data_IF_328760592326
#
_entry.id   IF_328760592326
#
_cell.length_a   1.000
_cell.length_b   1.000
_cell.length_c   1.000
_cell.angle_alpha   90.00
_cell.angle_beta   90.00
_cell.angle_gamma   90.00
#
_symmetry.space_group_name_H-M   'P 1'
#
loop_
_entity.id
_entity.type
_entity.pdbx_description
1 polymer ?
#
# COMPACT_ATOMS: atom_id res chain seq x y z
N UNK A 1 -6.71 1.80 16.57
CA UNK A 1 -6.73 2.00 15.02
C UNK A 1 -6.03 1.08 14.29
N UNK A 2 -5.08 0.36 15.20
CA UNK A 2 -4.57 -0.62 14.42
C UNK A 2 -5.40 -1.93 13.79
N UNK A 3 -6.18 -2.50 14.12
CA UNK A 3 -7.41 -2.99 13.59
C UNK A 3 -7.88 -2.51 12.71
N UNK A 4 -8.10 -1.46 12.50
CA UNK A 4 -8.85 -0.18 11.43
C UNK A 4 -7.71 -0.87 9.80
N UNK A 5 -6.66 -0.43 10.81
CA UNK A 5 -5.75 -0.26 9.33
C UNK A 5 -5.02 -2.12 8.57
N UNK A 6 -5.34 -3.16 9.58
CA UNK A 6 -5.15 -4.83 9.21
C UNK A 6 -6.56 -4.82 8.70
N UNK A 7 -7.87 -3.97 8.57
CA UNK A 7 -8.87 -4.20 7.88
C UNK A 7 -8.55 -3.59 6.80
N UNK A 8 -7.59 -2.91 5.74
CA UNK A 8 -7.52 -2.85 4.53
C UNK A 8 -6.89 -3.75 3.87
N UNK A 9 -6.71 -4.73 4.09
CA UNK A 9 -5.70 -6.33 4.40
C UNK A 9 -6.89 -7.15 4.10
N UNK A 10 -7.47 -7.29 5.20
CA UNK A 10 -8.18 -8.38 6.06
C UNK A 10 -9.48 -8.21 5.31
N UNK A 11 -10.42 -7.42 5.29
CA UNK A 11 -11.73 -6.95 4.87
C UNK A 11 -11.68 -7.51 3.15
N UNK A 12 -12.96 -8.01 2.61
CA UNK A 12 -12.99 -8.37 1.39
C UNK A 12 -12.89 -6.73 0.49
N UNK A 13 -12.52 -6.55 -0.45
CA UNK A 13 -12.71 -5.06 -1.29
C UNK A 13 -11.21 -4.41 -0.71
N UNK A 14 -10.50 -4.55 0.31
CA UNK A 14 -9.20 -4.33 1.18
C UNK A 14 -8.46 -3.96 0.07
N UNK A 15 -8.07 -2.08 -0.09
CA UNK A 15 -7.26 -1.83 -1.06
C UNK A 15 -5.55 -2.22 -1.41
N UNK A 16 -5.71 -3.24 0.52
CA UNK A 16 -4.23 -3.27 0.91
C UNK A 16 -3.64 -5.01 0.58
N UNK A 17 -4.94 -5.64 0.11
CA UNK A 17 -4.63 -7.46 -0.35
C UNK A 17 -3.76 -7.76 -0.88
N UNK A 18 -2.98 -6.94 -1.73
CA UNK A 18 -2.07 -7.54 -2.66
C UNK A 18 -0.38 -7.64 -1.72
N UNK A 19 -0.73 -7.26 0.37
CA UNK A 19 0.42 -7.55 0.97
C UNK A 19 0.16 -9.26 1.26
N UNK A 20 -0.65 -10.25 0.73
CA UNK A 20 -0.95 -11.52 1.31
C UNK A 20 -0.02 -11.91 -0.04
N UNK A 21 0.14 -11.23 -1.29
CA UNK A 21 1.37 -12.16 -2.10
C UNK A 21 2.67 -12.12 -2.00
N UNK A 22 3.17 -11.25 -0.48
CA UNK A 22 4.47 -11.66 0.04
C UNK A 22 4.39 -12.41 1.38
N UNK A 23 4.55 -13.49 1.16
CA UNK A 23 4.62 -14.77 1.70
C UNK A 23 5.64 -14.73 3.12
N UNK A 24 6.82 -14.30 2.75
CA UNK A 24 7.60 -13.89 3.90
C UNK A 24 7.42 -12.91 4.70
N UNK A 25 5.98 -11.88 4.86
CA UNK A 25 5.68 -10.86 6.07
C UNK A 25 5.38 -11.45 6.71
N UNK A 26 4.89 -12.90 6.97
CA UNK A 26 3.66 -13.47 7.30
C UNK A 26 4.28 -14.28 8.65
N UNK A 27 5.47 -14.62 8.55
CA UNK A 27 5.91 -15.45 9.23
C UNK A 27 6.03 -15.21 10.58
N UNK A 28 6.09 -16.26 11.57
CA UNK A 28 5.90 -15.92 13.23
C UNK A 28 4.88 -15.08 13.38
N UNK A 29 3.37 -15.51 12.73
CA UNK A 29 2.51 -14.98 13.15
C UNK A 29 2.58 -13.30 13.08
N UNK A 30 3.46 -12.85 12.12
CA UNK A 30 3.42 -11.25 11.94
C UNK A 30 1.92 -10.51 11.58
N UNK A 31 2.04 -9.36 12.84
CA UNK A 31 0.76 -8.82 11.83
C UNK A 31 1.14 -7.19 11.82
N UNK A 32 0.52 -7.25 10.49
CA UNK A 32 0.47 -5.92 9.51
C UNK A 32 -0.16 -5.07 9.61
N UNK A 33 -0.40 -4.26 9.09
CA UNK A 33 -1.40 -3.19 9.07
C UNK A 33 -1.45 -2.13 8.14
N UNK A 34 -1.57 -1.76 6.88
CA UNK A 34 -1.13 -0.62 6.14
C UNK A 34 -2.62 0.06 5.52
N UNK A 35 -2.38 1.04 4.78
CA UNK A 35 -3.32 2.09 3.99
C UNK A 35 -2.69 2.56 2.68
N UNK A 36 -3.35 2.28 1.40
CA UNK A 36 -2.79 2.51 0.42
C UNK A 36 -3.04 4.24 -0.02
N UNK A 37 -2.50 5.10 -0.25
CA UNK A 37 -2.85 6.60 -0.64
C UNK A 37 -2.53 6.59 -2.51
N UNK A 38 -3.55 7.41 -2.86
CA UNK A 38 -3.34 7.55 -4.14
C UNK A 38 -4.36 9.08 -4.70
N UNK A 39 -3.37 9.93 -5.41
CA UNK A 39 -3.42 11.26 -5.74
C UNK A 39 -4.17 11.49 -6.94
N UNK A 40 -4.87 12.38 -7.07
CA UNK A 40 -5.98 12.27 -8.52
C UNK A 40 -5.16 12.18 -9.80
N UNK A 41 -5.77 11.92 -10.48
CA UNK A 41 -5.14 11.00 -12.00
C UNK A 41 -3.87 10.49 -11.88
N UNK A 42 -3.68 9.39 -10.82
CA UNK A 42 -2.84 8.90 -10.30
C UNK A 42 -1.41 9.31 -10.76
N UNK A 43 -0.85 10.77 -10.49
CA UNK A 43 0.05 11.03 -10.14
C UNK A 43 1.23 10.58 -8.99
N UNK A 44 0.24 10.16 -8.13
CA UNK A 44 1.25 9.55 -6.64
C UNK A 44 0.55 8.20 -6.41
N UNK A 45 1.65 7.44 -6.06
CA UNK A 45 0.97 6.27 -5.16
C UNK A 45 1.62 6.02 -3.90
N UNK A 46 0.90 5.85 -2.98
CA UNK A 46 1.83 6.28 -1.60
C UNK A 46 1.07 4.96 -1.10
N UNK A 47 2.43 4.27 0.18
CA UNK A 47 2.15 2.97 1.20
C UNK A 47 2.01 2.94 2.39
N UNK A 48 1.81 3.12 3.42
CA UNK A 48 1.82 3.39 4.90
C UNK A 48 1.77 2.22 5.51
N UNK A 49 2.69 1.49 5.93
CA UNK A 49 2.37 0.49 6.59
C UNK A 49 3.34 0.34 8.20
N UNK A 50 2.37 -0.57 8.91
CA UNK A 50 2.96 -0.89 10.22
C UNK A 50 2.89 -2.04 10.77
N UNK A 51 4.20 -2.57 11.96
CA UNK A 51 3.85 -3.90 12.11
C UNK A 51 3.99 -3.68 13.30
N UNK A 52 4.65 -4.96 14.35
CA UNK A 52 4.60 -4.25 15.32
C UNK A 52 6.04 -3.50 16.36
N UNK A 53 6.77 -3.27 15.63
CA UNK A 53 7.96 -2.61 16.04
C UNK A 53 8.54 -1.71 14.77
N UNK A 54 7.92 -1.61 13.72
CA UNK A 54 8.87 -0.75 12.55
C UNK A 54 6.86 0.00 11.95
N UNK A 55 7.56 1.11 11.29
CA UNK A 55 5.91 2.03 10.61
C UNK A 55 7.70 2.31 8.99
N UNK A 56 6.48 2.32 8.02
CA UNK A 56 7.57 2.34 7.28
C UNK A 56 6.72 3.08 6.16
N UNK A 57 7.02 4.38 4.81
CA UNK A 57 6.14 4.65 4.22
C UNK A 57 6.70 4.50 2.96
N UNK A 58 6.09 4.22 1.91
CA UNK A 58 6.57 4.59 0.83
C UNK A 58 5.89 5.32 -0.25
N UNK A 59 7.05 6.13 -1.09
CA UNK A 59 6.06 7.18 -2.22
C UNK A 59 6.96 6.60 -3.71
N UNK A 60 5.47 6.54 -3.81
CA UNK A 60 6.58 6.67 -5.88
C UNK A 60 5.23 7.90 -6.81
N UNK A 61 6.44 8.48 -7.52
CA UNK A 61 5.64 9.28 -8.44
C UNK A 61 6.85 9.93 -9.26
N UNK A 62 6.61 11.14 -10.11
CA UNK A 62 7.37 11.65 -10.62
C UNK A 62 7.46 12.99 -10.29
N UNK A 63 8.61 13.65 -10.47
CA UNK A 63 9.51 14.87 -9.90
C UNK A 63 8.44 16.10 -10.38
N UNK A 64 7.78 15.83 -11.65
CA UNK A 64 6.78 16.22 -12.31
C UNK A 64 5.69 15.68 -12.36
N UNK A 65 4.47 16.46 -11.58
CA UNK A 65 3.47 15.59 -11.48
C UNK A 65 2.67 15.32 -12.82
N UNK A 66 2.56 16.12 -13.99
CA UNK A 66 2.49 15.68 -15.36
C UNK A 66 3.10 14.17 -15.66
N UNK A 67 4.13 13.96 -15.17
CA UNK A 67 4.38 12.43 -15.60
C UNK A 67 3.73 11.31 -14.46
N UNK A 68 2.31 10.56 -14.97
CA UNK A 68 2.00 9.72 -14.00
C UNK A 68 1.40 9.14 -14.83
N UNK A 69 0.66 7.47 -14.22
CA UNK A 69 -0.08 6.37 -14.55
C UNK A 69 -1.22 6.91 -15.62
N UNK A 70 -1.88 6.26 -16.48
CA UNK A 70 -2.77 6.67 -17.19
C UNK A 70 -3.71 6.47 -16.63
N UNK A 71 -3.92 5.13 -15.62
CA UNK A 71 -5.19 3.68 -15.59
C UNK A 71 -5.16 3.90 -13.59
N UNK A 72 -5.96 3.78 -13.22
CA UNK A 72 -6.22 3.05 -12.01
C UNK A 72 -5.17 1.54 -11.92
N UNK A 73 -5.75 0.87 -12.73
CA UNK A 73 -5.18 -0.61 -13.14
C UNK A 73 -3.36 -0.59 -12.68
N UNK A 74 -2.31 0.48 -13.09
CA UNK A 74 -1.39 0.17 -12.83
C UNK A 74 -1.29 1.82 -11.80
N UNK A 75 -1.61 3.04 -11.40
CA UNK A 75 -1.53 4.30 -10.78
C UNK A 75 -2.23 3.67 -9.36
N UNK A 76 -2.74 3.43 -8.75
CA UNK A 76 -2.91 3.10 -7.57
C UNK A 76 -1.50 2.75 -6.51
N UNK A 77 -1.99 3.69 -5.53
CA UNK A 77 -0.96 3.19 -3.94
C UNK A 77 -0.70 1.51 -4.03
N UNK A 78 -1.79 0.64 -3.98
CA UNK A 78 -1.72 -0.75 -3.77
C UNK A 78 -0.90 -0.96 -4.80
N UNK A 79 -0.41 -0.55 -6.14
CA UNK A 79 0.00 -1.52 -7.25
C UNK A 79 1.69 -0.66 -7.57
N UNK A 80 1.94 0.30 -7.04
CA UNK A 80 2.88 1.64 -6.87
C UNK A 80 3.31 1.26 -5.80
N UNK A 81 3.37 1.75 -4.63
CA UNK A 81 3.97 1.78 -3.66
C UNK A 81 3.92 0.72 -2.83
N UNK A 82 2.86 -0.06 -2.50
CA UNK A 82 2.69 -1.08 -1.93
C UNK A 82 3.94 -2.59 -2.46
N UNK A 83 4.29 -2.64 -2.91
CA UNK A 83 4.97 -3.84 -3.46
C UNK A 83 6.47 -3.35 -3.29
N UNK A 84 6.98 -2.02 -2.99
CA UNK A 84 7.97 -1.83 -2.29
C UNK A 84 8.61 -2.00 -0.91
N UNK A 85 7.26 -1.81 -0.15
CA UNK A 85 7.26 -1.82 1.45
C UNK A 85 7.36 -3.64 1.62
#
# INVERSE_FOLDING_TARGET
MTYMLRGGMEEPGGTSQALWDFPELWHKDNQIGGKTGTTSNYSDGWYMGLTKDLVSGVWVGGEDRSIHFLRSQQGEGGRMALPIF
#
